data_IF_804808248270
#
_entry.id   IF_804808248270
#
_cell.length_a   1.000
_cell.length_b   1.000
_cell.length_c   1.000
_cell.angle_alpha   90.00
_cell.angle_beta   90.00
_cell.angle_gamma   90.00
#
_symmetry.space_group_name_H-M   'P 1'
#
loop_
_entity.id
_entity.type
_entity.pdbx_description
1 polymer ?
#
# COMPACT_ATOMS: atom_id res chain seq x y z
N UNK A 1 -22.00 -35.12 -63.56
CA UNK A 1 -22.81 -34.12 -62.60
C UNK A 1 -22.92 -35.34 -61.46
N UNK A 2 -22.03 -34.59 -60.20
CA UNK A 2 -21.88 -34.96 -58.76
C UNK A 2 -22.40 -35.92 -58.23
N UNK A 3 -21.77 -36.95 -57.40
CA UNK A 3 -20.45 -36.20 -56.34
C UNK A 3 -21.07 -35.22 -55.77
N UNK A 4 -21.26 -35.15 -54.30
CA UNK A 4 -20.86 -34.61 -53.31
C UNK A 4 -22.45 -34.36 -52.94
N UNK A 5 -22.91 -35.04 -51.95
CA UNK A 5 -23.84 -35.12 -50.65
C UNK A 5 -23.70 -36.21 -49.61
N UNK A 6 -22.41 -36.72 -49.20
CA UNK A 6 -22.84 -37.90 -48.66
C UNK A 6 -21.23 -37.55 -47.71
N UNK A 7 -21.02 -36.38 -47.49
CA UNK A 7 -20.07 -36.13 -45.83
C UNK A 7 -20.32 -35.22 -45.44
N UNK A 8 -21.45 -35.16 -44.38
CA UNK A 8 -20.97 -34.12 -43.25
C UNK A 8 -22.20 -34.62 -42.63
N UNK A 9 -22.69 -35.67 -42.21
CA UNK A 9 -23.54 -35.86 -41.06
C UNK A 9 -22.83 -37.24 -40.18
N UNK A 10 -21.46 -36.71 -40.06
CA UNK A 10 -20.65 -37.22 -39.02
C UNK A 10 -20.08 -36.52 -37.93
N UNK A 11 -20.74 -35.72 -37.57
CA UNK A 11 -20.51 -34.81 -36.59
C UNK A 11 -21.48 -34.60 -35.65
N UNK A 12 -21.76 -34.69 -34.11
CA UNK A 12 -22.69 -33.92 -33.55
C UNK A 12 -23.60 -35.47 -32.83
N UNK A 13 -22.91 -36.52 -32.83
CA UNK A 13 -23.84 -37.23 -31.98
C UNK A 13 -23.67 -36.72 -30.15
N UNK A 14 -24.88 -35.66 -29.61
CA UNK A 14 -24.92 -35.65 -28.24
C UNK A 14 -25.73 -37.10 -27.48
N UNK A 15 -24.64 -37.70 -27.00
CA UNK A 15 -24.86 -38.77 -25.44
C UNK A 15 -25.76 -38.21 -24.88
N UNK A 16 -26.96 -38.65 -24.58
CA UNK A 16 -27.97 -38.05 -23.67
C UNK A 16 -28.42 -38.40 -22.76
N UNK A 17 -26.40 -39.35 -22.41
CA UNK A 17 -26.56 -39.93 -21.25
C UNK A 17 -25.33 -39.59 -20.11
N UNK A 18 -25.61 -38.43 -19.27
CA UNK A 18 -24.42 -37.43 -18.53
C UNK A 18 -25.03 -36.84 -17.86
N UNK A 19 -26.13 -37.03 -16.78
CA UNK A 19 -26.02 -35.98 -16.12
C UNK A 19 -25.71 -36.34 -14.63
N UNK A 20 -24.64 -36.31 -14.66
CA UNK A 20 -23.63 -36.57 -13.58
C UNK A 20 -23.71 -35.56 -12.42
N UNK A 21 -23.94 -35.66 -11.01
CA UNK A 21 -23.88 -34.63 -10.47
C UNK A 21 -22.42 -33.65 -10.44
N UNK A 22 -22.66 -32.73 -11.19
CA UNK A 22 -21.39 -31.36 -10.38
C UNK A 22 -21.38 -31.41 -8.89
N UNK A 23 -20.31 -31.19 -8.19
CA UNK A 23 -20.59 -30.96 -6.94
C UNK A 23 -20.25 -29.51 -6.52
N UNK A 24 -21.50 -29.11 -6.01
CA UNK A 24 -21.61 -27.56 -5.72
C UNK A 24 -20.42 -27.31 -4.75
N UNK A 25 -19.45 -26.61 -5.45
CA UNK A 25 -18.64 -25.81 -4.84
C UNK A 25 -18.88 -24.71 -3.75
N UNK A 26 -19.08 -24.81 -2.51
CA UNK A 26 -19.57 -24.34 -2.01
C UNK A 26 -18.66 -22.94 -1.59
N UNK A 27 -19.22 -21.82 -1.28
CA UNK A 27 -18.28 -20.43 -1.45
C UNK A 27 -17.35 -20.44 -0.27
N UNK A 28 -16.29 -20.59 -0.20
CA UNK A 28 -15.16 -20.66 1.05
C UNK A 28 -15.88 -19.38 2.12
N UNK A 29 -16.68 -19.66 2.90
CA UNK A 29 -17.09 -18.39 3.33
C UNK A 29 -15.67 -18.01 4.67
N UNK A 30 -15.03 -17.03 4.52
CA UNK A 30 -13.81 -16.75 5.10
C UNK A 30 -13.87 -17.04 6.45
N UNK A 31 -13.28 -17.82 7.01
CA UNK A 31 -13.57 -18.43 8.49
C UNK A 31 -13.86 -16.64 9.59
N UNK A 32 -14.74 -17.16 10.11
CA UNK A 32 -15.19 -15.55 10.69
C UNK A 32 -14.55 -15.47 12.25
N UNK A 33 -13.89 -14.16 12.43
CA UNK A 33 -13.25 -14.56 13.96
C UNK A 33 -14.57 -14.64 15.42
N UNK A 34 -13.97 -15.75 16.34
CA UNK A 34 -14.31 -15.80 17.25
C UNK A 34 -14.28 -14.69 18.00
N UNK A 35 -15.38 -14.81 19.00
CA UNK A 35 -15.31 -13.81 19.92
C UNK A 35 -13.97 -13.71 20.50
N UNK A 36 -13.32 -14.21 21.20
CA UNK A 36 -12.29 -14.43 21.83
C UNK A 36 -11.13 -13.77 20.73
N UNK A 37 -11.19 -14.78 19.76
CA UNK A 37 -9.52 -13.99 18.88
C UNK A 37 -10.37 -12.03 18.54
N UNK A 38 -11.30 -11.56 18.31
CA UNK A 38 -11.94 -10.69 18.47
C UNK A 38 -11.30 -9.66 19.55
N UNK A 39 -11.65 -9.98 20.48
CA UNK A 39 -11.06 -9.30 22.26
C UNK A 39 -9.09 -9.10 21.95
N UNK A 40 -8.29 -10.35 21.48
CA UNK A 40 -7.16 -10.50 21.01
C UNK A 40 -6.47 -9.49 20.34
N UNK A 41 -7.28 -9.34 19.32
CA UNK A 41 -6.87 -8.49 18.30
C UNK A 41 -7.53 -7.09 18.27
N UNK A 42 -8.25 -7.22 19.14
CA UNK A 42 -8.80 -5.38 19.83
C UNK A 42 -7.52 -4.77 20.63
N UNK A 43 -7.26 -5.80 21.83
CA UNK A 43 -5.86 -5.41 22.55
C UNK A 43 -4.74 -5.37 21.88
N UNK A 44 -4.25 -6.17 20.74
CA UNK A 44 -3.20 -6.27 19.81
C UNK A 44 -2.96 -4.82 19.29
N UNK A 45 -4.17 -4.04 18.70
CA UNK A 45 -4.48 -2.76 18.22
C UNK A 45 -4.30 -1.94 19.11
N UNK A 46 -5.00 -2.34 20.03
CA UNK A 46 -4.88 -0.49 21.21
C UNK A 46 -3.63 -0.47 21.79
N UNK A 47 -2.44 -1.47 22.00
CA UNK A 47 -1.06 -1.43 22.28
C UNK A 47 -0.22 -1.13 21.19
N UNK A 48 -0.43 -1.80 20.18
CA UNK A 48 -0.12 -1.02 18.86
C UNK A 48 0.14 0.46 18.62
N UNK A 49 -0.99 1.50 18.90
CA UNK A 49 -1.65 2.67 19.17
C UNK A 49 -0.88 3.21 20.23
N UNK A 50 -0.95 2.61 21.08
CA UNK A 50 0.28 3.55 21.86
C UNK A 50 1.99 3.06 21.91
N UNK A 51 2.00 1.96 20.98
CA UNK A 51 3.55 2.19 20.39
C UNK A 51 3.56 3.00 19.49
N UNK A 52 2.60 3.32 18.40
CA UNK A 52 2.87 4.49 17.57
C UNK A 52 2.77 5.61 17.95
N UNK A 53 1.98 6.09 19.25
CA UNK A 53 2.19 7.37 20.13
C UNK A 53 3.42 7.55 20.52
N UNK A 54 3.51 6.72 20.98
CA UNK A 54 5.20 6.64 22.00
C UNK A 54 6.22 7.05 20.72
N UNK A 55 6.26 6.40 19.27
CA UNK A 55 7.20 6.76 18.25
C UNK A 55 6.98 8.25 17.82
N UNK A 56 5.68 8.72 17.77
CA UNK A 56 5.49 10.30 17.64
C UNK A 56 6.50 11.20 18.41
N UNK A 57 6.26 10.79 19.60
CA UNK A 57 7.27 11.79 20.62
C UNK A 57 8.59 11.58 20.54
N UNK A 58 9.42 10.37 19.84
CA UNK A 58 10.47 10.21 19.61
C UNK A 58 11.18 10.42 18.16
N UNK A 59 10.15 10.55 17.29
CA UNK A 59 10.80 10.96 15.47
C UNK A 59 11.69 12.02 15.49
N UNK A 60 12.10 12.89 16.29
CA UNK A 60 12.86 13.94 16.81
C UNK A 60 14.19 13.59 17.46
N UNK A 61 14.46 12.53 17.96
CA UNK A 61 15.77 12.37 18.48
C UNK A 61 16.42 11.34 17.85
N UNK A 62 16.04 10.24 16.56
CA UNK A 62 16.50 10.10 15.62
C UNK A 62 17.74 10.64 14.79
N UNK A 63 18.74 10.25 14.56
CA UNK A 63 20.13 10.29 13.73
C UNK A 63 18.92 10.51 12.11
N UNK A 64 19.76 11.55 11.54
CA UNK A 64 19.13 11.65 10.33
C UNK A 64 19.82 10.30 9.53
N UNK A 65 20.10 9.75 9.18
CA UNK A 65 20.23 8.50 8.60
C UNK A 65 20.11 7.36 8.53
N UNK A 66 19.35 7.12 10.08
CA UNK A 66 18.15 6.65 10.26
C UNK A 66 16.81 6.69 10.10
N UNK A 67 16.56 8.13 10.74
CA UNK A 67 15.41 8.46 10.53
C UNK A 67 14.16 8.39 8.75
N UNK A 68 15.51 8.50 7.59
CA UNK A 68 15.05 8.26 6.59
C UNK A 68 14.84 7.07 6.29
N UNK A 69 15.80 5.97 6.40
CA UNK A 69 15.97 4.58 5.91
C UNK A 69 14.49 3.76 5.13
N UNK A 70 14.59 2.83 3.99
CA UNK A 70 13.73 2.55 3.11
C UNK A 70 13.29 1.27 4.27
N UNK A 71 13.92 0.87 4.87
CA UNK A 71 13.74 -0.14 6.45
C UNK A 71 13.71 -0.09 7.70
N UNK A 72 13.38 0.87 8.02
CA UNK A 72 13.33 1.53 9.47
C UNK A 72 13.38 0.47 10.21
N UNK A 73 13.83 0.50 11.87
CA UNK A 73 13.60 -0.63 12.67
C UNK A 73 11.91 -1.17 13.04
N UNK A 74 11.34 0.38 12.96
CA UNK A 74 9.90 0.32 13.04
C UNK A 74 9.06 -0.44 12.50
N UNK A 75 9.49 -0.50 11.08
CA UNK A 75 8.65 -0.78 9.77
C UNK A 75 7.69 -1.59 9.65
N UNK A 76 8.49 -2.79 10.27
CA UNK A 76 7.72 -4.05 10.37
C UNK A 76 6.72 -4.11 11.23
N UNK A 77 7.14 -3.73 12.23
CA UNK A 77 5.39 -3.41 13.24
C UNK A 77 4.39 -2.52 13.21
N UNK A 78 4.79 -1.25 11.99
CA UNK A 78 3.71 -0.60 11.09
C UNK A 78 3.51 -1.71 10.86
N UNK A 79 3.92 -1.86 9.47
CA UNK A 79 2.72 -2.69 8.75
C UNK A 79 2.20 -3.86 9.25
N UNK A 80 2.00 -4.49 10.61
CA UNK A 80 1.40 -5.32 11.70
C UNK A 80 0.53 -4.75 11.58
N UNK A 81 0.59 -3.96 12.44
CA UNK A 81 -0.79 -3.34 13.03
C UNK A 81 -1.33 -2.40 12.32
N UNK A 82 -0.94 -2.04 10.89
CA UNK A 82 -2.10 -1.60 9.44
C UNK A 82 -2.93 -2.72 9.24
N UNK A 83 -2.37 -3.92 9.19
CA UNK A 83 -2.71 -5.52 9.11
C UNK A 83 -3.59 -5.93 9.98
N UNK A 84 -3.12 -5.10 11.60
CA UNK A 84 -4.51 -5.59 12.19
C UNK A 84 -5.65 -4.62 12.13
N UNK A 85 -5.59 -3.31 12.22
CA UNK A 85 -6.24 -2.27 11.19
C UNK A 85 -7.50 -2.69 10.34
N UNK A 86 -7.11 -3.21 9.46
CA UNK A 86 -7.61 -4.02 8.37
C UNK A 86 -8.74 -5.06 8.67
N UNK A 87 -7.96 -5.53 9.94
CA UNK A 87 -9.23 -6.54 9.89
C UNK A 87 -10.37 -6.56 11.10
N UNK A 88 -10.02 -5.37 11.77
CA UNK A 88 -11.47 -4.76 12.50
C UNK A 88 -12.48 -4.20 12.05
N UNK A 89 -12.28 -2.93 11.41
CA UNK A 89 -13.00 -2.16 10.66
C UNK A 89 -12.53 -0.55 10.27
N UNK A 90 -13.18 -0.29 9.05
CA UNK A 90 -12.55 0.86 8.12
C UNK A 90 -12.54 2.01 9.62
N UNK A 91 -13.15 2.21 10.51
CA UNK A 91 -12.93 3.15 11.72
C UNK A 91 -11.48 3.09 12.52
N UNK A 92 -11.02 1.81 12.48
CA UNK A 92 -9.79 1.27 13.34
C UNK A 92 -8.41 1.57 12.32
N UNK A 93 -8.97 1.67 11.22
CA UNK A 93 -7.85 1.75 10.36
C UNK A 93 -7.45 3.34 9.57
N UNK A 94 -8.56 4.18 9.85
CA UNK A 94 -8.65 5.72 9.38
C UNK A 94 -7.59 6.15 11.06
N UNK A 95 -8.54 5.42 11.90
CA UNK A 95 -7.65 6.43 13.37
C UNK A 95 -5.84 5.84 12.84
N UNK A 96 -5.60 4.46 12.49
CA UNK A 96 -3.73 4.40 12.37
C UNK A 96 -3.58 5.22 11.52
N UNK A 97 -4.18 5.67 10.45
CA UNK A 97 -3.82 6.58 9.34
C UNK A 97 -3.69 7.73 9.94
N UNK A 98 -4.44 8.15 10.98
CA UNK A 98 -4.06 9.43 11.61
C UNK A 98 -3.16 9.46 12.79
N UNK A 99 -2.92 8.51 13.36
CA UNK A 99 -1.37 8.22 14.17
C UNK A 99 -0.28 8.06 13.23
N UNK A 100 -0.70 7.45 12.00
CA UNK A 100 0.86 6.74 11.47
C UNK A 100 1.31 8.17 11.03
N UNK A 101 0.49 8.93 10.30
CA UNK A 101 0.92 10.66 10.07
C UNK A 101 1.67 11.82 10.82
N UNK A 102 1.17 11.00 12.07
CA UNK A 102 1.85 12.22 13.27
C UNK A 102 3.06 11.34 13.85
N UNK A 103 3.38 9.83 13.48
CA UNK A 103 4.47 8.63 14.07
C UNK A 103 5.49 9.37 12.84
N UNK A 104 5.47 8.67 12.06
CA UNK A 104 5.80 7.70 11.01
C UNK A 104 6.73 9.01 9.90
N UNK A 105 8.22 8.67 9.79
CA UNK A 105 9.26 9.85 8.98
C UNK A 105 9.88 9.39 7.87
N UNK A 106 10.12 8.06 7.76
CA UNK A 106 10.65 7.39 6.51
C UNK A 106 9.62 7.33 5.48
N UNK A 107 9.77 7.98 4.61
CA UNK A 107 8.79 8.22 3.11
C UNK A 107 8.30 7.16 2.63
N UNK A 108 9.03 6.31 2.72
CA UNK A 108 9.09 4.89 2.36
C UNK A 108 7.77 3.45 2.94
N UNK A 109 7.97 4.16 4.33
CA UNK A 109 6.35 3.82 5.04
C UNK A 109 5.68 4.11 4.83
N UNK A 110 5.57 5.43 4.98
CA UNK A 110 4.42 6.21 4.44
C UNK A 110 3.74 5.84 2.95
N UNK A 111 4.71 5.79 2.36
CA UNK A 111 3.90 5.43 0.73
C UNK A 111 3.74 4.10 1.10
N UNK A 112 4.17 2.95 1.20
CA UNK A 112 3.50 1.57 1.74
C UNK A 112 2.12 1.18 1.92
N UNK A 113 2.41 2.64 3.54
CA UNK A 113 1.09 2.60 4.10
C UNK A 113 -0.11 3.49 3.58
N UNK A 114 -0.33 4.56 2.35
CA UNK A 114 -0.92 5.12 1.93
C UNK A 114 -1.77 3.89 1.10
N UNK A 115 -0.66 3.47 0.02
CA UNK A 115 -1.08 2.24 -1.13
C UNK A 115 -1.93 0.83 -0.71
N UNK A 116 -1.89 0.75 0.64
CA UNK A 116 -2.35 -0.83 1.30
C UNK A 116 -3.36 -0.24 1.73
N UNK A 117 -3.58 1.16 2.37
CA UNK A 117 -4.59 1.85 2.83
C UNK A 117 -5.56 1.57 1.73
N UNK A 118 -5.23 2.41 0.55
CA UNK A 118 -5.91 2.87 -0.33
C UNK A 118 -6.75 1.77 -0.94
N UNK A 119 -5.91 0.46 -1.02
CA UNK A 119 -6.03 -0.62 -2.01
C UNK A 119 -7.34 -1.43 -0.83
N UNK A 120 -6.72 -1.35 0.00
CA UNK A 120 -8.05 -2.18 1.36
C UNK A 120 -9.87 -1.17 1.63
N UNK A 121 -9.74 0.24 1.04
CA UNK A 121 -10.69 1.07 0.74
C UNK A 121 -11.45 0.62 -0.30
N UNK A 122 -10.55 0.57 -0.91
CA UNK A 122 -11.04 0.13 -2.87
C UNK A 122 -11.59 -1.43 -3.02
N UNK A 123 -11.49 -2.49 -1.79
CA UNK A 123 -11.90 -3.68 -1.90
C UNK A 123 -12.94 -4.24 -2.80
N UNK A 124 -13.81 -3.50 -2.50
CA UNK A 124 -15.22 -3.82 -3.84
C UNK A 124 -15.23 -2.69 -4.69
N UNK A 125 -14.36 -1.95 -4.90
CA UNK A 125 -14.26 -1.53 -6.20
C UNK A 125 -12.65 -0.45 -6.70
N UNK A 126 -12.10 -1.68 -6.99
CA UNK A 126 -10.11 -1.07 -7.61
C UNK A 126 -9.98 0.29 -8.30
N UNK A 127 -10.92 0.40 -9.03
CA UNK A 127 -10.71 1.72 -9.59
C UNK A 127 -11.19 3.27 -8.52
N UNK A 128 -11.04 2.90 -7.13
CA UNK A 128 -11.58 3.96 -6.44
C UNK A 128 -9.87 4.10 -5.81
N UNK A 129 -8.82 3.38 -6.15
CA UNK A 129 -7.72 3.48 -5.37
C UNK A 129 -6.91 5.12 -5.52
N UNK A 130 -7.22 5.41 -6.58
CA UNK A 130 -6.56 6.83 -6.55
C UNK A 130 -7.34 7.64 -6.07
N UNK A 131 -8.77 7.54 -6.32
CA UNK A 131 -9.93 8.32 -5.14
C UNK A 131 -9.12 8.62 -4.21
N UNK A 132 -8.95 7.51 -3.43
CA UNK A 132 -8.82 7.30 -1.71
C UNK A 132 -7.80 8.09 -1.63
N UNK A 133 -6.51 7.99 -2.55
CA UNK A 133 -4.87 8.55 -1.86
C UNK A 133 -5.36 10.26 -2.50
N UNK A 134 -6.10 10.32 -2.97
CA UNK A 134 -6.35 11.90 -3.46
C UNK A 134 -7.35 12.71 -2.67
N UNK A 135 -8.17 11.77 -1.85
CA UNK A 135 -9.21 12.54 -1.07
C UNK A 135 -9.19 11.99 0.67
N UNK A 136 -9.41 11.03 0.87
CA UNK A 136 -9.30 9.91 2.36
C UNK A 136 -8.00 10.32 2.85
N UNK A 137 -7.22 9.83 1.99
CA UNK A 137 -6.09 9.49 2.38
C UNK A 137 -4.58 10.42 1.78
N UNK A 138 -5.08 12.03 1.58
CA UNK A 138 -4.13 13.13 1.24
C UNK A 138 -3.32 13.47 2.10
N UNK A 139 -3.75 13.48 3.42
CA UNK A 139 -2.77 13.87 4.42
C UNK A 139 -1.68 13.04 4.59
N UNK A 140 -1.48 11.89 3.85
CA UNK A 140 -0.61 11.06 4.59
C UNK A 140 0.26 10.95 3.20
N UNK A 141 -0.11 11.01 1.90
CA UNK A 141 0.51 11.39 0.45
C UNK A 141 1.09 12.40 0.60
N UNK A 142 0.57 13.40 0.96
CA UNK A 142 1.06 14.61 1.19
C UNK A 142 2.41 14.99 2.03
N UNK A 143 2.45 14.08 2.98
CA UNK A 143 3.62 13.65 4.22
C UNK A 143 4.64 13.11 3.63
N UNK A 144 4.23 12.13 2.98
CA UNK A 144 4.94 11.20 2.26
C UNK A 144 5.91 11.88 1.20
N UNK A 145 5.26 12.76 0.54
CA UNK A 145 6.15 13.86 -0.50
C UNK A 145 7.13 14.80 0.03
N UNK A 146 6.41 15.26 1.06
CA UNK A 146 7.33 16.05 2.09
C UNK A 146 8.50 15.55 2.62
N UNK A 147 8.21 13.97 3.09
CA UNK A 147 9.54 13.13 3.74
C UNK A 147 10.31 12.94 2.75
N UNK A 148 9.91 12.72 1.40
CA UNK A 148 11.11 12.57 0.43
C UNK A 148 11.88 13.30 -0.36
N UNK A 149 11.06 14.83 -0.13
CA UNK A 149 12.20 16.05 -0.38
C UNK A 149 13.16 16.05 0.73
N UNK A 150 12.26 16.08 1.95
CA UNK A 150 13.88 16.18 3.10
C UNK A 150 14.78 14.95 3.07
N UNK A 151 14.31 13.30 2.56
CA UNK A 151 15.85 11.99 2.65
C UNK A 151 16.10 12.34 1.34
N UNK A 152 16.10 13.04 -0.05
CA UNK A 152 16.27 13.68 -1.24
C UNK A 152 17.91 14.68 -0.65
N UNK A 153 16.65 15.76 -0.37
CA UNK A 153 18.03 16.84 0.44
C UNK A 153 19.17 15.95 1.44
N UNK A 154 19.18 15.79 2.16
CA UNK A 154 19.97 15.35 2.87
C UNK A 154 20.65 14.36 2.45
N UNK A 155 20.12 13.20 1.67
CA UNK A 155 21.36 12.22 1.08
C UNK A 155 22.18 13.11 -0.08
N UNK A 156 21.60 13.84 -0.95
CA UNK A 156 22.35 14.28 -1.63
C UNK A 156 23.21 15.58 -1.26
N UNK A 157 23.15 16.08 0.08
CA UNK A 157 24.24 16.95 0.57
C UNK A 157 25.43 16.61 1.19
N UNK A 158 25.23 14.74 1.63
CA UNK A 158 26.20 14.08 2.10
C UNK A 158 26.58 12.63 0.79
N UNK A 159 26.07 12.78 -0.78
CA UNK A 159 26.34 12.20 -1.51
C UNK A 159 27.74 11.35 -1.50
N UNK A 160 28.08 10.46 -1.62
CA UNK A 160 29.34 9.57 -1.81
C UNK A 160 29.41 8.71 -3.11
N UNK A 161 30.28 8.39 -3.58
CA UNK A 161 30.55 7.66 -5.25
C UNK A 161 29.73 6.40 -4.37
N UNK A 162 29.83 5.58 -3.70
CA UNK A 162 29.03 4.45 -3.57
C UNK A 162 27.38 4.31 -3.21
N UNK A 163 26.92 6.24 -2.91
CA UNK A 163 25.85 6.38 -2.90
C UNK A 163 24.64 6.48 -3.96
N UNK A 164 25.33 6.56 -4.87
CA UNK A 164 24.73 6.89 -6.17
C UNK A 164 23.45 5.87 -6.31
N UNK A 165 23.40 4.76 -6.51
CA UNK A 165 22.60 3.81 -6.86
C UNK A 165 22.06 3.94 -6.18
N UNK A 166 21.85 4.31 -4.87
CA UNK A 166 20.67 4.26 -3.29
C UNK A 166 19.90 5.67 -4.18
N UNK A 167 20.86 6.45 -4.37
CA UNK A 167 19.92 7.81 -4.45
C UNK A 167 19.36 8.07 -5.75
N UNK A 168 19.73 7.46 -6.26
CA UNK A 168 18.65 7.00 -7.62
C UNK A 168 17.63 6.53 -7.02
N UNK A 169 17.76 5.23 -6.78
CA UNK A 169 16.65 4.32 -6.26
C UNK A 169 16.08 5.02 -5.25
N UNK A 170 16.20 5.89 -4.48
CA UNK A 170 15.19 6.95 -3.32
C UNK A 170 14.20 7.63 -4.82
N UNK A 171 15.24 8.57 -5.75
CA UNK A 171 14.78 9.29 -6.53
C UNK A 171 13.37 9.36 -7.16
N UNK A 172 13.72 7.61 -8.06
CA UNK A 172 12.80 6.90 -8.44
C UNK A 172 11.96 6.72 -8.06
N UNK A 173 11.68 6.17 -6.39
CA UNK A 173 10.40 5.93 -5.62
C UNK A 173 9.66 7.21 -5.45
N UNK A 174 10.03 8.15 -5.14
CA UNK A 174 9.92 9.81 -5.18
C UNK A 174 9.02 9.77 -6.07
N UNK A 175 9.44 9.48 -7.60
CA UNK A 175 8.89 10.04 -8.16
C UNK A 175 7.12 9.21 -8.63
N UNK A 176 7.21 8.43 -7.97
CA UNK A 176 6.02 6.70 -7.97
C UNK A 176 5.15 8.12 -6.84
N UNK A 177 5.46 8.58 -5.54
CA UNK A 177 5.06 9.32 -4.55
C UNK A 177 4.23 10.63 -5.59
N UNK A 178 5.19 11.31 -6.17
CA UNK A 178 4.94 12.47 -6.33
C UNK A 178 3.87 12.50 -7.40
N UNK A 179 3.69 11.56 -8.32
CA UNK A 179 2.59 11.40 -9.54
C UNK A 179 1.23 10.76 -8.90
N UNK A 180 1.20 10.64 -7.82
CA UNK A 180 0.00 10.32 -6.75
C UNK A 180 -0.96 11.82 -7.38
N UNK A 181 -0.55 12.65 -6.90
CA UNK A 181 -1.56 14.01 -6.93
C UNK A 181 -1.38 15.09 -8.18
N UNK A 182 -1.95 15.53 -8.69
CA UNK A 182 -1.84 16.61 -9.80
C UNK A 182 -0.54 17.92 -9.70
N UNK A 183 -0.37 17.99 -8.80
CA UNK A 183 0.26 18.86 -8.05
C UNK A 183 1.72 18.41 -7.89
N UNK A 184 1.56 17.07 -7.68
CA UNK A 184 2.65 16.23 -6.88
C UNK A 184 3.82 16.22 -8.41
N UNK A 185 3.68 16.33 -9.46
CA UNK A 185 4.28 16.03 -10.72
C UNK A 185 5.31 17.53 -11.12
N UNK A 186 4.49 18.46 -10.62
CA UNK A 186 4.89 19.98 -10.85
C UNK A 186 5.57 20.07 -9.74
N UNK A 187 5.65 20.04 -8.23
CA UNK A 187 6.52 19.89 -7.16
C UNK A 187 7.80 19.27 -7.37
N UNK A 188 8.13 17.53 -8.15
CA UNK A 188 8.81 17.11 -8.67
C UNK A 188 10.16 17.93 -9.26
N UNK A 189 9.33 18.38 -10.41
CA UNK A 189 9.93 18.97 -11.57
C UNK A 189 10.71 20.22 -11.02
N UNK A 190 9.81 21.17 -10.01
CA UNK A 190 10.78 21.92 -9.36
C UNK A 190 11.71 21.45 -8.61
N UNK A 191 12.05 20.70 -8.11
CA UNK A 191 12.91 19.83 -6.89
C UNK A 191 13.87 19.53 -7.69
N UNK A 192 13.53 18.89 -9.13
CA UNK A 192 14.75 18.66 -9.88
C UNK A 192 15.37 19.18 -10.71
N UNK A 193 14.51 21.32 -10.80
CA UNK A 193 15.42 22.15 -11.26
C UNK A 193 16.23 22.25 -10.31
N UNK A 194 15.79 22.86 -9.20
CA UNK A 194 16.52 23.72 -7.81
C UNK A 194 17.97 22.65 -7.50
N UNK A 195 18.17 20.86 -7.75
CA UNK A 195 19.14 20.89 -7.75
C UNK A 195 20.05 20.70 -8.83
N UNK A 196 19.43 21.24 -9.59
CA UNK A 196 20.80 21.68 -10.88
C UNK A 196 21.69 22.54 -10.90
N UNK A 197 20.91 23.20 -10.03
CA UNK A 197 22.03 24.81 -9.12
C UNK A 197 22.87 24.59 -8.79
#
# INVERSE_FOLDING_TARGET
MLGELEASNALYGYDLAGIAAQPFVRPHRPPQLNQTQLRYLLNAYRVGMLALDTLARRVHDDRPQAKYARNPPYGEDVKWLLRISKNLSTHHLHHFCVCALNSIVSPFVLHDVAIEAAQHLSRNNPGLVMQHLRTALLPLVSKCQQMYIQCMHQKLYHLTTTDYEDFISIVLAARAAFHITPEGNVQFKEWLTSIRR
#
